data_IF_544887308474
#
_entry.id   IF_544887308474
#
_cell.length_a   1.000
_cell.length_b   1.000
_cell.length_c   1.000
_cell.angle_alpha   90.00
_cell.angle_beta   90.00
_cell.angle_gamma   90.00
#
_symmetry.space_group_name_H-M   'P 1'
#
loop_
_entity.id
_entity.type
_entity.pdbx_description
1 polymer ?
#
# COMPACT_ATOMS: atom_id res chain seq x y z
N UNK A 1 -13.13 7.28 -8.15
CA UNK A 1 -11.85 6.04 -8.56
C UNK A 1 -11.14 5.58 -7.24
N UNK A 2 -10.99 4.78 -6.82
CA UNK A 2 -10.62 4.23 -5.63
C UNK A 2 -8.75 3.51 -6.14
N UNK A 3 -7.98 3.76 -5.17
CA UNK A 3 -7.32 2.64 -5.06
C UNK A 3 -6.85 1.57 -4.30
N UNK A 4 -6.69 0.56 -5.01
CA UNK A 4 -6.72 -0.66 -4.32
C UNK A 4 -5.00 -1.58 -4.44
N UNK A 5 -5.61 -2.22 -3.67
CA UNK A 5 -4.57 -3.07 -3.67
C UNK A 5 -4.97 -4.35 -3.71
N UNK A 6 -4.35 -5.20 -4.94
CA UNK A 6 -4.93 -6.62 -5.42
C UNK A 6 -3.68 -7.64 -4.59
N UNK A 7 -4.63 -8.69 -4.70
CA UNK A 7 -4.33 -9.81 -3.87
C UNK A 7 -4.50 -11.05 -4.43
N UNK A 8 -3.59 -11.90 -5.55
CA UNK A 8 -3.73 -13.44 -6.25
C UNK A 8 -2.97 -14.16 -5.31
N UNK A 9 -4.11 -15.06 -5.12
CA UNK A 9 -3.34 -16.54 -4.52
C UNK A 9 -2.83 -17.40 -5.72
N UNK A 10 -1.62 -17.68 -6.13
CA UNK A 10 -0.79 -18.12 -7.44
C UNK A 10 -2.01 -19.53 -7.56
N UNK A 11 -1.75 -20.40 -6.44
CA UNK A 11 -2.20 -21.93 -6.75
C UNK A 11 -3.77 -21.98 -7.04
N UNK A 12 -4.43 -21.07 -6.26
CA UNK A 12 -5.57 -21.30 -5.98
C UNK A 12 -6.80 -20.77 -7.27
N UNK A 13 -5.64 -19.58 -7.49
CA UNK A 13 -6.48 -18.28 -8.49
C UNK A 13 -7.84 -17.15 -7.64
N UNK A 14 -7.66 -17.61 -6.07
CA UNK A 14 -8.38 -16.23 -5.69
C UNK A 14 -7.78 -14.86 -5.73
N UNK A 15 -9.03 -13.60 -6.21
CA UNK A 15 -8.16 -12.35 -6.01
C UNK A 15 -8.82 -12.05 -5.11
N UNK A 16 -8.64 -11.31 -4.42
CA UNK A 16 -9.20 -10.33 -3.33
C UNK A 16 -8.48 -8.96 -3.74
N UNK A 17 -9.05 -7.23 -3.17
CA UNK A 17 -9.31 -6.79 -3.38
C UNK A 17 -9.23 -5.74 -2.00
N UNK A 18 -7.92 -4.82 -1.52
CA UNK A 18 -8.10 -4.44 -0.54
C UNK A 18 -8.21 -2.41 -0.64
N UNK A 19 -8.93 -1.63 -0.07
CA UNK A 19 -9.16 -0.12 -0.62
C UNK A 19 -8.17 0.11 0.21
N UNK A 20 -7.37 0.42 -0.49
CA UNK A 20 -6.38 1.85 -0.29
C UNK A 20 -6.88 3.44 0.09
N UNK A 21 -7.14 4.14 -1.31
CA UNK A 21 -7.46 5.61 -0.87
C UNK A 21 -8.61 5.49 -2.01
N UNK A 22 -9.34 6.75 -1.70
CA UNK A 22 -9.91 7.14 -3.00
C UNK A 22 -9.10 8.11 -4.00
N UNK A 23 -9.20 7.92 -5.00
CA UNK A 23 -8.06 8.61 -5.54
C UNK A 23 -8.09 10.18 -5.06
N UNK A 24 -9.02 11.17 -4.70
CA UNK A 24 -8.82 12.48 -4.41
C UNK A 24 -7.95 12.32 -3.11
N UNK A 25 -8.21 11.45 -2.14
CA UNK A 25 -7.63 11.03 -0.63
C UNK A 25 -5.91 10.82 -1.00
N UNK A 26 -5.52 10.06 -1.82
CA UNK A 26 -4.37 9.74 -1.99
C UNK A 26 -3.22 10.63 -2.88
N UNK A 27 -4.20 11.21 -3.86
CA UNK A 27 -3.70 12.82 -4.48
C UNK A 27 -3.12 13.80 -3.04
N UNK A 28 -4.26 13.75 -2.36
CA UNK A 28 -4.23 15.31 -1.16
C UNK A 28 -3.62 15.11 -0.10
N UNK A 29 -3.42 13.55 0.60
CA UNK A 29 -2.71 13.33 1.52
C UNK A 29 -1.53 12.34 1.47
N UNK A 30 -1.84 11.13 0.72
CA UNK A 30 -0.83 9.68 0.73
C UNK A 30 0.22 10.52 -0.44
N UNK A 31 0.38 11.15 -1.64
CA UNK A 31 1.21 11.39 -2.42
C UNK A 31 1.99 13.00 -1.44
N UNK A 32 1.59 13.87 -1.16
CA UNK A 32 2.33 14.84 -0.22
C UNK A 32 3.13 14.52 1.13
N UNK A 33 2.26 13.40 1.43
CA UNK A 33 3.34 12.63 2.67
C UNK A 33 4.50 11.64 1.75
N UNK A 34 3.91 10.96 1.14
CA UNK A 34 5.51 10.24 0.34
C UNK A 34 6.47 11.23 -0.11
N UNK A 35 6.00 12.41 -0.90
CA UNK A 35 6.80 13.45 -1.70
C UNK A 35 7.85 13.98 0.09
N UNK A 36 6.99 13.99 1.19
CA UNK A 36 7.91 14.82 2.13
C UNK A 36 8.94 13.63 3.16
N UNK A 37 8.54 12.51 2.87
CA UNK A 37 9.37 11.19 3.54
C UNK A 37 10.43 10.94 2.50
N UNK A 38 10.30 10.57 1.02
CA UNK A 38 10.95 10.56 0.13
C UNK A 38 10.60 9.10 -0.07
N UNK A 39 9.64 8.88 -0.26
CA UNK A 39 8.91 7.52 -0.59
C UNK A 39 8.82 7.37 -1.95
N UNK A 40 9.20 6.24 -2.82
CA UNK A 40 9.03 5.63 -3.67
C UNK A 40 8.24 5.01 -4.26
N UNK A 41 8.18 3.44 -3.68
CA UNK A 41 7.40 2.54 -4.43
C UNK A 41 5.75 2.88 -3.56
N UNK A 42 5.28 3.99 -2.49
CA UNK A 42 4.05 4.20 -2.08
C UNK A 42 3.64 5.04 -3.39
N UNK A 43 4.04 6.02 -3.21
CA UNK A 43 4.11 6.74 -4.66
C UNK A 43 3.21 6.57 -5.58
N UNK A 44 3.60 5.28 -5.92
CA UNK A 44 3.48 4.32 -7.25
C UNK A 44 2.05 3.38 -7.54
N UNK A 45 1.26 3.32 -5.74
CA UNK A 45 0.20 3.00 -5.68
C UNK A 45 -1.37 3.07 -6.76
N UNK A 46 -1.18 4.65 -7.50
CA UNK A 46 -1.94 5.46 -7.87
C UNK A 46 -1.73 5.46 -9.85
N UNK A 47 -0.60 5.08 -10.06
CA UNK A 47 -0.57 4.74 -11.51
C UNK A 47 -0.77 3.60 -12.66
N UNK A 48 -0.29 2.70 -11.54
CA UNK A 48 -0.47 1.00 -12.14
C UNK A 48 0.93 0.44 -12.52
N UNK A 49 1.90 1.52 -12.05
CA UNK A 49 3.35 1.17 -12.45
C UNK A 49 3.85 -0.14 -11.58
N UNK A 50 2.68 0.21 -10.46
CA UNK A 50 3.18 -1.37 -9.37
C UNK A 50 2.08 -2.38 -9.54
N UNK A 51 1.85 -2.56 -11.08
CA UNK A 51 0.71 -3.84 -11.45
C UNK A 51 1.28 -5.09 -11.28
N UNK A 52 2.56 -5.07 -10.94
CA UNK A 52 2.91 -6.55 -10.16
C UNK A 52 4.06 -6.39 -9.35
N UNK A 53 4.12 -6.38 -8.26
CA UNK A 53 4.88 -6.50 -7.17
C UNK A 53 5.92 -7.98 -6.98
N UNK A 54 6.97 -7.38 -7.27
CA UNK A 54 8.34 -8.76 -7.01
C UNK A 54 8.00 -9.01 -5.20
N UNK A 55 8.26 -9.88 -5.29
CA UNK A 55 8.66 -10.79 -3.97
C UNK A 55 9.71 -9.94 -2.99
N UNK A 56 11.09 -9.63 -3.75
CA UNK A 56 11.96 -8.52 -3.50
C UNK A 56 11.76 -7.27 -3.32
N UNK A 57 10.74 -7.06 -3.95
CA UNK A 57 9.95 -5.47 -3.34
C UNK A 57 9.23 -5.20 -2.11
N UNK A 58 8.34 -6.18 -1.72
CA UNK A 58 7.66 -6.64 -0.51
C UNK A 58 8.20 -6.06 0.51
N UNK A 59 9.37 -6.49 0.83
CA UNK A 59 9.94 -5.78 2.02
C UNK A 59 10.55 -4.07 1.84
N UNK A 60 10.81 -3.73 0.78
CA UNK A 60 10.83 -2.33 0.48
C UNK A 60 9.27 -1.62 0.61
N UNK A 61 8.64 -1.92 -0.10
CA UNK A 61 7.12 -1.18 0.23
C UNK A 61 6.54 -1.13 1.81
N UNK A 62 6.99 -2.37 2.41
CA UNK A 62 6.70 -2.65 3.84
C UNK A 62 7.25 -1.47 5.02
N UNK A 63 8.68 -1.65 4.56
CA UNK A 63 9.69 -0.15 5.07
C UNK A 63 9.02 0.75 4.85
N UNK A 64 8.51 1.24 3.69
CA UNK A 64 7.89 2.53 3.17
C UNK A 64 6.82 2.66 4.00
N UNK A 65 5.72 1.65 4.55
CA UNK A 65 4.21 1.62 4.78
C UNK A 65 4.66 1.77 6.33
N UNK A 66 5.68 1.40 6.75
CA UNK A 66 5.84 1.74 8.69
C UNK A 66 6.37 3.08 8.39
N UNK A 67 7.25 3.84 7.77
CA UNK A 67 7.48 5.02 7.81
C UNK A 67 6.71 5.88 8.12
N UNK A 68 5.67 5.98 6.68
CA UNK A 68 4.38 6.65 6.41
C UNK A 68 3.56 6.75 7.42
N UNK A 69 3.24 4.87 7.83
CA UNK A 69 2.51 5.11 8.97
C UNK A 69 3.09 5.89 10.65
N UNK A 70 4.33 5.52 11.19
CA UNK A 70 5.12 6.79 11.71
C UNK A 70 4.11 8.38 11.98
N UNK A 71 4.40 8.28 10.58
CA UNK A 71 4.51 9.88 10.35
C UNK A 71 3.01 10.20 10.50
N UNK A 72 1.92 9.28 10.15
CA UNK A 72 0.12 9.66 10.72
C UNK A 72 -0.02 9.79 12.18
N UNK A 73 0.47 8.72 12.57
CA UNK A 73 0.40 8.84 13.93
C UNK A 73 1.15 9.68 14.83
N UNK A 74 2.20 10.35 13.86
CA UNK A 74 2.37 12.04 14.71
C UNK A 74 1.31 13.55 14.57
N UNK A 75 0.02 12.49 13.82
CA UNK A 75 -0.59 13.83 13.26
C UNK A 75 -2.30 13.25 12.93
N UNK A 76 -3.28 13.83 14.22
CA UNK A 76 -4.64 13.33 14.60
C UNK A 76 -5.54 13.77 13.72
N UNK A 77 -4.56 14.96 12.46
CA UNK A 77 -5.59 14.68 11.37
C UNK A 77 -5.71 13.47 10.24
N UNK A 78 -4.81 12.13 10.51
CA UNK A 78 -4.16 11.51 9.51
C UNK A 78 -4.82 10.08 10.21
N UNK A 79 -5.56 10.09 10.77
CA UNK A 79 -6.34 8.86 11.69
C UNK A 79 -6.57 7.86 10.35
N UNK A 80 -7.50 8.43 9.84
CA UNK A 80 -7.94 7.52 8.77
C UNK A 80 -7.02 6.86 8.02
N UNK A 81 -5.80 7.90 7.53
CA UNK A 81 -4.53 7.26 6.85
C UNK A 81 -3.99 5.91 7.81
N UNK A 82 -3.64 6.20 8.72
CA UNK A 82 -2.95 5.33 9.75
C UNK A 82 -3.82 3.65 9.79
N UNK A 83 -5.15 4.11 9.74
CA UNK A 83 -6.22 2.80 9.79
C UNK A 83 -5.95 1.95 8.75
N UNK A 84 -5.71 2.99 7.14
CA UNK A 84 -5.96 1.85 6.18
C UNK A 84 -3.89 1.73 5.70
N UNK A 85 -3.16 2.09 6.15
CA UNK A 85 -1.80 1.76 6.57
C UNK A 85 -1.50 0.62 6.86
N UNK A 86 -2.08 0.29 8.26
CA UNK A 86 -2.06 -0.66 9.38
C UNK A 86 -2.83 -1.59 8.76
N UNK A 87 -3.53 -1.67 7.88
CA UNK A 87 -4.78 -2.90 7.20
C UNK A 87 -3.53 -3.45 6.32
N UNK A 88 -2.81 -2.17 5.31
CA UNK A 88 -2.47 -2.90 4.25
C UNK A 88 -0.66 -3.93 4.87
N UNK A 89 0.05 -3.21 6.01
CA UNK A 89 0.88 -3.85 6.53
C UNK A 89 0.50 -5.01 6.82
N UNK A 90 -0.38 -5.40 7.76
CA UNK A 90 -1.10 -6.50 8.41
C UNK A 90 -1.55 -7.68 6.92
N UNK A 91 -1.41 -7.00 5.98
CA UNK A 91 -1.90 -7.99 4.93
C UNK A 91 -0.57 -8.26 4.42
N UNK A 92 0.36 -7.75 4.32
CA UNK A 92 1.90 -8.24 3.53
C UNK A 92 2.20 -9.18 4.61
N UNK A 93 2.19 -9.17 6.08
CA UNK A 93 2.75 -9.92 7.33
C UNK A 93 1.74 -11.32 7.20
N UNK A 94 0.84 -11.68 6.93
CA UNK A 94 -0.39 -12.75 6.99
C UNK A 94 0.11 -13.62 5.76
N UNK A 95 0.48 -12.77 4.13
CA UNK A 95 0.37 -13.42 3.01
C UNK A 95 1.89 -13.64 3.02
N UNK A 96 2.31 -14.80 2.49
CA UNK A 96 3.92 -15.46 1.88
C UNK A 96 3.75 -14.86 0.46
N UNK A 97 4.32 -14.32 0.34
CA UNK A 97 4.95 -13.86 -1.12
C UNK A 97 5.21 -14.93 -2.05
N UNK A 98 5.43 -16.29 -1.43
CA UNK A 98 5.77 -17.60 -2.45
C UNK A 98 4.55 -17.70 -2.73
N UNK A 99 3.17 -17.39 -2.37
CA UNK A 99 1.54 -18.37 -2.09
C UNK A 99 1.29 -16.71 -2.96
N UNK A 100 1.86 -15.76 -2.79
CA UNK A 100 0.56 -14.16 -2.84
C UNK A 100 1.63 -13.89 -4.20
N UNK A 101 0.78 -12.77 -4.62
CA UNK A 101 1.06 -11.78 -5.86
C UNK A 101 0.45 -10.17 -5.52
N UNK A 102 0.95 -9.70 -5.25
CA UNK A 102 0.75 -7.95 -5.36
C UNK A 102 0.11 -6.91 -6.45
N UNK A 103 -0.66 -6.40 -6.89
CA UNK A 103 -1.25 -5.29 -7.64
C UNK A 103 -1.15 -4.24 -7.09
N UNK A 104 -1.34 -2.99 -7.85
CA UNK A 104 -1.76 -1.54 -7.49
C UNK A 104 -2.20 -0.81 -8.45
N UNK A 105 -3.62 -0.29 -8.53
CA UNK A 105 -4.28 0.17 -9.75
C UNK A 105 -5.09 1.21 -8.84
#
# INVERSE_FOLDING_TARGET
MTIEMGILHIHTGNYEVIPVATSEIFYQFWLPACKSLGLQFISHFHDGSLNVVSAEDVPKILEELICLHSYTLAQENLAFMSERIERIIQVFQTTDSTFYEYDFG
#
